data_IF_066260293903
#
_entry.id   IF_066260293903
#
_cell.length_a   1.000
_cell.length_b   1.000
_cell.length_c   1.000
_cell.angle_alpha   90.00
_cell.angle_beta   90.00
_cell.angle_gamma   90.00
#
_symmetry.space_group_name_H-M   'P 1'
#
loop_
_entity.id
_entity.type
_entity.pdbx_description
1 polymer ?
#
# COMPACT_ATOMS: atom_id res chain seq x y z
N UNK A 1 -26.43 -21.88 -100.57
CA UNK A 1 -25.76 -22.90 -100.11
C UNK A 1 -25.77 -23.61 -98.86
N UNK A 2 -26.28 -24.49 -98.65
CA UNK A 2 -27.02 -24.93 -97.04
C UNK A 2 -26.11 -26.32 -97.45
N UNK A 3 -24.93 -26.21 -97.56
CA UNK A 3 -23.84 -28.03 -97.39
C UNK A 3 -23.22 -28.03 -96.34
N UNK A 4 -22.72 -27.06 -95.77
CA UNK A 4 -21.37 -26.61 -95.05
C UNK A 4 -21.40 -26.04 -93.72
N UNK A 5 -22.75 -26.44 -93.26
CA UNK A 5 -23.08 -25.80 -91.29
C UNK A 5 -23.49 -27.02 -90.89
N UNK A 6 -23.57 -28.14 -91.21
CA UNK A 6 -24.21 -29.86 -90.70
C UNK A 6 -23.33 -30.76 -90.30
N UNK A 7 -21.75 -30.33 -91.13
CA UNK A 7 -20.65 -31.10 -90.47
C UNK A 7 -19.35 -30.76 -89.54
N UNK A 8 -19.77 -29.48 -89.01
CA UNK A 8 -18.81 -28.91 -87.78
C UNK A 8 -19.83 -29.15 -86.04
N UNK A 9 -20.93 -29.30 -86.00
CA UNK A 9 -21.49 -30.31 -85.02
C UNK A 9 -21.49 -31.08 -84.36
N UNK A 10 -21.08 -32.26 -85.54
CA UNK A 10 -20.62 -33.49 -85.17
C UNK A 10 -19.44 -34.04 -84.40
N UNK A 11 -18.61 -32.91 -85.23
CA UNK A 11 -16.44 -33.20 -84.72
C UNK A 11 -16.64 -32.07 -83.43
N UNK A 12 -17.07 -31.35 -82.79
CA UNK A 12 -17.04 -30.51 -81.73
C UNK A 12 -17.91 -31.34 -80.65
N UNK A 13 -18.45 -32.09 -80.65
CA UNK A 13 -19.17 -32.81 -79.82
C UNK A 13 -18.45 -33.88 -79.29
N UNK A 14 -17.78 -34.95 -80.19
CA UNK A 14 -16.54 -35.68 -80.24
C UNK A 14 -15.10 -35.16 -79.76
N UNK A 15 -14.87 -34.28 -79.90
CA UNK A 15 -13.88 -33.52 -79.17
C UNK A 15 -13.89 -33.04 -77.88
N UNK A 16 -15.10 -32.29 -77.62
CA UNK A 16 -15.18 -32.05 -76.19
C UNK A 16 -15.79 -33.76 -75.18
N UNK A 17 -16.37 -34.39 -75.93
CA UNK A 17 -16.65 -35.70 -75.08
C UNK A 17 -14.61 -36.37 -74.82
N UNK A 18 -14.22 -36.70 -76.01
CA UNK A 18 -13.04 -36.75 -75.57
C UNK A 18 -11.96 -36.21 -74.60
N UNK A 19 -11.81 -35.07 -74.51
CA UNK A 19 -11.48 -33.97 -73.83
C UNK A 19 -11.89 -34.08 -71.90
N UNK A 20 -13.47 -34.48 -72.06
CA UNK A 20 -14.06 -34.45 -70.63
C UNK A 20 -13.18 -36.12 -70.60
N UNK A 21 -13.02 -37.26 -71.12
CA UNK A 21 -12.19 -38.55 -70.77
C UNK A 21 -11.33 -38.53 -70.60
N UNK A 22 -10.37 -37.35 -71.24
CA UNK A 22 -8.80 -37.12 -70.85
C UNK A 22 -8.77 -36.56 -69.34
N UNK A 23 -9.23 -35.74 -69.01
CA UNK A 23 -9.57 -34.91 -67.96
C UNK A 23 -10.20 -35.51 -66.91
N UNK A 24 -10.86 -36.67 -66.63
CA UNK A 24 -11.58 -37.89 -65.76
C UNK A 24 -10.60 -38.99 -65.65
N UNK A 25 -9.97 -39.48 -66.80
CA UNK A 25 -8.42 -40.12 -66.87
C UNK A 25 -7.33 -39.84 -65.78
N UNK A 26 -7.03 -38.39 -66.52
CA UNK A 26 -5.37 -37.91 -65.40
C UNK A 26 -6.60 -37.33 -64.05
N UNK A 27 -7.62 -37.27 -63.54
CA UNK A 27 -8.18 -37.15 -61.94
C UNK A 27 -7.86 -38.76 -61.53
N UNK A 28 -8.37 -39.34 -62.06
CA UNK A 28 -7.89 -41.09 -61.46
C UNK A 28 -6.55 -41.15 -61.45
N UNK A 29 -5.51 -40.67 -62.57
CA UNK A 29 -4.06 -40.83 -61.90
C UNK A 29 -3.47 -40.14 -60.90
N UNK A 30 -4.40 -38.78 -60.90
CA UNK A 30 -3.91 -38.01 -59.82
C UNK A 30 -4.27 -38.45 -58.64
N UNK A 31 -5.45 -38.74 -58.80
CA UNK A 31 -5.93 -39.60 -57.36
C UNK A 31 -5.60 -40.71 -56.74
N UNK A 32 -4.76 -41.72 -57.96
CA UNK A 32 -3.90 -43.06 -57.40
C UNK A 32 -2.58 -42.86 -56.96
N UNK A 33 -1.97 -41.66 -57.98
CA UNK A 33 -0.70 -41.08 -57.05
C UNK A 33 -0.89 -40.17 -55.80
N UNK A 34 -1.83 -39.73 -55.20
CA UNK A 34 -1.97 -39.14 -54.30
C UNK A 34 -2.52 -40.28 -53.44
N UNK A 35 -3.26 -41.72 -53.20
CA UNK A 35 -3.39 -42.45 -52.58
C UNK A 35 -2.01 -43.28 -52.18
N UNK A 36 -1.42 -43.66 -52.80
CA UNK A 36 0.33 -43.97 -52.89
C UNK A 36 1.28 -42.89 -52.31
N UNK A 37 1.58 -41.63 -52.46
CA UNK A 37 1.63 -40.87 -51.60
C UNK A 37 1.11 -40.84 -50.00
N UNK A 38 0.28 -40.68 -50.06
CA UNK A 38 -0.23 -41.01 -48.91
C UNK A 38 0.07 -42.24 -48.21
N UNK A 39 -0.42 -43.72 -48.82
CA UNK A 39 0.25 -44.51 -47.83
C UNK A 39 1.78 -45.11 -47.96
N UNK A 40 2.49 -44.35 -48.80
CA UNK A 40 3.83 -44.26 -48.63
C UNK A 40 4.54 -43.76 -47.91
N UNK A 41 4.48 -42.21 -47.80
CA UNK A 41 4.86 -41.13 -47.46
C UNK A 41 3.71 -40.54 -46.15
N UNK A 42 2.29 -40.65 -45.52
CA UNK A 42 1.90 -40.38 -44.72
C UNK A 42 2.94 -41.11 -43.63
N UNK A 43 3.12 -40.41 -42.29
CA UNK A 43 4.05 -40.43 -41.24
C UNK A 43 2.86 -40.17 -40.41
N UNK A 44 2.14 -40.99 -39.97
CA UNK A 44 0.95 -41.58 -39.44
C UNK A 44 1.58 -41.00 -38.04
N UNK A 45 1.29 -40.03 -37.41
CA UNK A 45 1.53 -39.66 -36.00
C UNK A 45 0.70 -40.66 -34.70
N UNK A 46 1.33 -41.56 -34.68
CA UNK A 46 1.16 -42.43 -33.54
C UNK A 46 0.46 -41.52 -32.66
N UNK A 47 -0.89 -41.58 -32.54
CA UNK A 47 -1.92 -40.62 -31.49
C UNK A 47 -1.81 -40.77 -29.46
N UNK A 48 -1.10 -41.95 -29.57
CA UNK A 48 -0.57 -41.94 -28.24
C UNK A 48 1.00 -41.27 -28.17
N UNK A 49 1.63 -41.40 -28.96
CA UNK A 49 3.03 -40.11 -28.84
C UNK A 49 2.87 -38.56 -28.61
N UNK A 50 1.96 -38.34 -29.54
CA UNK A 50 1.28 -37.24 -29.88
C UNK A 50 0.43 -36.31 -28.86
N UNK A 51 -0.57 -37.33 -27.81
CA UNK A 51 -1.39 -37.12 -27.10
C UNK A 51 -0.18 -37.14 -25.89
N UNK A 52 1.11 -37.80 -25.70
CA UNK A 52 2.09 -37.81 -24.38
C UNK A 52 2.97 -36.54 -24.54
N UNK A 53 3.20 -36.49 -25.68
CA UNK A 53 3.63 -35.14 -25.83
C UNK A 53 3.08 -33.59 -25.67
N UNK A 54 2.31 -33.91 -26.17
CA UNK A 54 1.21 -32.77 -25.81
C UNK A 54 1.02 -32.47 -24.33
N UNK A 55 0.41 -32.90 -23.65
CA UNK A 55 0.24 -32.76 -22.09
C UNK A 55 1.67 -32.53 -21.45
N UNK A 56 2.98 -33.62 -22.08
CA UNK A 56 4.12 -32.79 -21.73
C UNK A 56 4.43 -31.62 -21.50
N UNK A 57 4.51 -30.87 -22.96
CA UNK A 57 4.34 -29.17 -23.04
C UNK A 57 3.52 -28.86 -22.46
N UNK A 58 2.40 -29.03 -21.92
CA UNK A 58 1.24 -28.27 -21.25
C UNK A 58 2.05 -28.55 -19.93
N UNK A 59 2.51 -29.24 -19.38
CA UNK A 59 3.02 -29.73 -17.98
C UNK A 59 4.22 -28.65 -17.49
N UNK A 60 5.06 -29.26 -18.75
CA UNK A 60 6.52 -27.53 -18.75
C UNK A 60 5.66 -26.27 -18.92
N UNK A 61 4.84 -26.10 -19.34
CA UNK A 61 4.85 -24.90 -19.69
C UNK A 61 4.28 -23.85 -17.84
N UNK A 62 3.46 -25.08 -17.25
CA UNK A 62 2.47 -24.75 -15.63
C UNK A 62 3.79 -24.65 -15.04
N UNK A 63 4.72 -25.85 -15.04
CA UNK A 63 5.73 -26.13 -13.77
C UNK A 63 6.37 -24.31 -14.43
N UNK A 64 6.96 -24.23 -15.35
CA UNK A 64 8.06 -22.54 -15.34
C UNK A 64 6.82 -21.49 -14.99
N UNK A 65 5.48 -21.38 -15.34
CA UNK A 65 5.03 -20.15 -14.69
C UNK A 65 4.60 -20.23 -13.14
N UNK A 66 4.57 -21.61 -12.48
CA UNK A 66 4.51 -22.12 -11.19
C UNK A 66 5.88 -21.30 -10.46
N UNK A 67 7.32 -21.93 -10.93
CA UNK A 67 8.14 -21.85 -10.78
C UNK A 67 8.24 -19.99 -10.79
N UNK A 68 7.79 -19.47 -11.74
CA UNK A 68 8.12 -17.95 -11.65
C UNK A 68 7.19 -16.90 -11.06
N UNK A 69 6.08 -18.08 -10.09
CA UNK A 69 5.12 -17.28 -8.97
C UNK A 69 5.90 -17.42 -8.10
N UNK A 70 6.63 -18.64 -7.65
CA UNK A 70 7.65 -18.75 -6.45
C UNK A 70 7.97 -17.89 -5.98
N UNK A 71 9.00 -17.44 -7.30
CA UNK A 71 10.20 -16.66 -7.26
C UNK A 71 9.49 -15.02 -7.13
N UNK A 72 8.71 -14.77 -7.36
CA UNK A 72 7.83 -13.13 -7.42
C UNK A 72 7.38 -13.52 -5.89
N UNK A 73 7.45 -14.31 -5.06
CA UNK A 73 6.46 -14.21 -4.05
C UNK A 73 7.54 -14.49 -2.89
N UNK A 74 8.67 -15.33 -2.94
CA UNK A 74 9.76 -14.99 -2.21
C UNK A 74 10.57 -14.03 -2.15
N UNK A 75 10.71 -13.04 -3.62
CA UNK A 75 11.28 -11.45 -3.52
C UNK A 75 10.00 -10.59 -2.83
N UNK A 76 8.65 -10.82 -2.78
CA UNK A 76 7.73 -9.99 -2.24
C UNK A 76 8.05 -10.57 -0.57
N UNK A 77 8.24 -11.91 0.02
CA UNK A 77 8.33 -12.02 1.25
C UNK A 77 9.61 -11.62 2.18
N UNK A 78 10.77 -11.60 1.48
CA UNK A 78 11.52 -10.88 1.39
C UNK A 78 11.29 -9.02 1.87
N UNK A 79 10.58 -8.82 0.83
CA UNK A 79 10.47 -7.21 0.88
C UNK A 79 9.45 -6.83 2.04
N UNK A 80 8.64 -7.90 2.12
CA UNK A 80 7.92 -7.81 3.27
C UNK A 80 7.90 -7.95 4.86
N UNK A 81 9.29 -8.89 4.72
CA UNK A 81 9.93 -8.82 6.02
C UNK A 81 10.95 -7.66 6.96
N UNK A 82 11.68 -7.12 5.48
CA UNK A 82 12.72 -5.94 5.88
C UNK A 82 11.99 -4.50 6.26
N UNK A 83 10.29 -4.46 5.23
CA UNK A 83 9.91 -3.38 5.51
C UNK A 83 8.75 -3.56 7.09
N UNK A 84 8.43 -5.12 7.80
CA UNK A 84 8.50 -5.08 9.48
C UNK A 84 9.37 -4.65 10.29
N UNK A 85 11.13 -5.12 10.01
CA UNK A 85 11.97 -4.88 10.66
C UNK A 85 12.33 -3.33 10.46
N UNK A 86 12.06 -2.79 9.50
CA UNK A 86 11.76 -0.98 9.72
C UNK A 86 11.03 -0.54 10.09
N UNK A 87 9.83 -1.04 10.14
CA UNK A 87 8.08 -0.50 11.09
C UNK A 87 8.23 -0.85 12.55
N UNK A 88 9.07 -2.11 12.67
CA UNK A 88 9.60 -1.99 14.44
C UNK A 88 10.24 -1.57 14.83
N UNK A 89 11.66 -0.96 14.10
CA UNK A 89 12.65 -0.09 14.78
C UNK A 89 12.10 1.42 14.74
N UNK A 90 11.21 1.93 13.90
CA UNK A 90 10.75 3.00 13.82
C UNK A 90 9.49 2.97 15.38
N UNK A 91 8.42 2.16 15.49
CA UNK A 91 7.77 2.22 16.47
C UNK A 91 8.43 1.84 17.77
N UNK A 92 9.91 1.32 17.99
CA UNK A 92 10.62 1.17 19.16
C UNK A 92 10.91 2.88 19.48
N UNK A 93 11.85 3.12 18.26
CA UNK A 93 12.12 4.92 18.24
C UNK A 93 11.29 5.70 18.76
N UNK A 94 9.84 5.89 18.38
CA UNK A 94 9.17 6.78 18.45
C UNK A 94 8.42 6.68 20.05
N UNK A 95 8.37 5.34 20.69
CA UNK A 95 8.16 5.16 21.66
C UNK A 95 9.19 5.47 22.92
N UNK A 96 10.82 5.28 22.66
CA UNK A 96 10.96 5.96 23.38
C UNK A 96 11.13 7.18 23.89
N UNK A 97 10.87 8.20 22.51
CA UNK A 97 10.77 9.42 22.10
C UNK A 97 9.35 9.88 23.37
N UNK A 98 8.60 9.24 22.97
CA UNK A 98 7.16 9.64 23.67
C UNK A 98 7.62 9.49 25.37
N UNK A 99 8.08 8.38 25.60
CA UNK A 99 8.21 7.73 26.89
C UNK A 99 8.98 8.84 27.72
N UNK A 100 10.20 9.43 27.23
CA UNK A 100 10.84 10.75 27.57
C UNK A 100 10.02 11.84 27.21
N UNK A 101 9.22 12.04 26.38
CA UNK A 101 8.64 13.65 26.59
C UNK A 101 7.51 13.66 27.74
N UNK A 102 7.13 12.43 28.37
CA UNK A 102 6.03 12.14 29.30
C UNK A 102 6.78 12.43 30.49
N UNK A 103 8.27 11.73 31.09
CA UNK A 103 8.64 11.67 31.85
C UNK A 103 8.88 13.08 32.37
N UNK A 104 9.70 13.99 31.11
CA UNK A 104 9.79 15.52 31.22
C UNK A 104 8.56 16.14 31.28
N UNK A 105 7.30 16.01 31.13
CA UNK A 105 6.15 16.49 31.47
C UNK A 105 6.09 16.61 32.91
N UNK A 106 5.67 15.20 33.65
CA UNK A 106 5.91 14.95 34.91
C UNK A 106 6.65 15.55 35.74
N UNK A 107 8.09 15.86 35.10
CA UNK A 107 8.89 16.69 36.03
C UNK A 107 8.54 17.99 35.89
N UNK A 108 7.97 19.06 35.23
CA UNK A 108 7.66 20.28 34.95
C UNK A 108 6.32 20.36 35.58
N UNK A 109 6.10 19.20 35.72
CA UNK A 109 4.13 19.15 36.52
C UNK A 109 4.37 19.02 37.97
N UNK A 110 5.43 18.71 38.44
CA UNK A 110 5.82 18.35 40.15
C UNK A 110 6.63 19.84 40.65
N UNK A 111 7.17 20.08 39.33
CA UNK A 111 8.40 21.45 39.50
C UNK A 111 7.24 22.81 39.79
N UNK A 112 6.08 23.02 38.83
CA UNK A 112 4.90 23.57 38.68
C UNK A 112 4.57 23.64 40.40
N UNK A 113 3.87 22.36 40.43
CA UNK A 113 3.07 22.21 41.81
C UNK A 113 3.70 22.50 43.41
N UNK A 114 5.42 22.36 43.29
CA UNK A 114 5.96 22.84 44.20
C UNK A 114 5.96 24.30 44.21
N UNK A 115 6.35 25.13 43.43
CA UNK A 115 6.44 26.16 42.92
C UNK A 115 4.87 26.80 43.27
N UNK A 116 3.44 26.23 43.25
CA UNK A 116 2.43 26.99 43.67
C UNK A 116 2.66 27.04 45.09
N UNK A 117 2.80 25.89 45.68
CA UNK A 117 2.94 25.85 47.62
C UNK A 117 3.86 27.03 47.40
N UNK A 118 4.73 26.75 47.17
CA UNK A 118 5.62 28.13 47.92
C UNK A 118 4.97 30.02 47.51
N UNK A 119 4.41 29.72 46.23
CA UNK A 119 3.79 31.43 46.13
C UNK A 119 2.39 31.31 47.36
N UNK A 120 1.64 30.13 47.70
CA UNK A 120 0.85 30.10 48.97
C UNK A 120 1.37 30.67 49.79
N UNK A 121 2.47 29.98 50.14
CA UNK A 121 3.02 30.46 51.62
C UNK A 121 3.53 31.57 51.44
N UNK A 122 3.97 32.09 50.64
CA UNK A 122 4.60 33.40 50.45
C UNK A 122 3.25 34.61 50.88
N UNK A 123 2.03 34.01 50.02
CA UNK A 123 1.01 34.54 50.37
C UNK A 123 0.15 34.88 51.60
N UNK A 124 0.30 33.73 51.99
CA UNK A 124 -0.12 33.94 53.30
C UNK A 124 0.82 34.20 54.15
N UNK A 125 2.14 34.81 54.22
CA UNK A 125 3.25 35.49 55.01
C UNK A 125 2.88 36.82 55.02
N UNK A 126 2.45 37.13 53.15
CA UNK A 126 2.62 38.33 53.60
C UNK A 126 0.77 38.96 53.96
N UNK A 127 0.24 37.76 53.92
CA UNK A 127 -1.22 38.74 55.00
C UNK A 127 -1.28 38.75 56.26
N UNK A 128 -0.13 37.63 56.79
CA UNK A 128 0.11 37.59 58.54
C UNK A 128 0.93 39.12 58.60
N UNK A 129 2.21 39.45 57.82
CA UNK A 129 2.51 40.69 58.01
C UNK A 129 1.83 42.17 57.78
N UNK A 130 1.12 42.33 57.16
CA UNK A 130 -0.54 42.80 56.87
C UNK A 130 -1.18 43.04 58.34
N UNK A 131 -1.37 42.24 58.40
CA UNK A 131 -2.29 42.15 59.80
C UNK A 131 -1.57 42.74 60.76
N UNK A 132 -0.19 42.52 61.27
CA UNK A 132 0.76 43.01 62.27
C UNK A 132 0.65 44.34 61.60
N UNK A 133 1.27 44.72 60.68
CA UNK A 133 1.10 46.25 60.74
C UNK A 133 0.03 47.09 60.67
N UNK A 134 -1.13 46.46 60.60
CA UNK A 134 -2.40 47.22 60.65
C UNK A 134 -2.60 46.94 61.97
N UNK A 135 -1.71 46.35 63.13
CA UNK A 135 -2.24 46.19 64.20
C UNK A 135 -1.14 46.75 65.08
N UNK A 136 -0.21 47.22 64.62
CA UNK A 136 1.06 48.35 64.84
C UNK A 136 0.52 49.98 64.75
N UNK A 137 -0.32 49.96 63.91
CA UNK A 137 -0.93 51.19 62.89
C UNK A 137 -2.10 51.50 63.92
N UNK A 138 -2.50 50.70 64.31
CA UNK A 138 -4.00 50.90 65.64
C UNK A 138 -3.51 51.43 66.82
N UNK A 139 -2.40 50.91 66.95
CA UNK A 139 -1.21 51.33 68.56
C UNK A 139 -1.03 52.80 68.22
N UNK A 140 -0.27 53.12 67.34
CA UNK A 140 0.26 54.09 67.17
C UNK A 140 -0.45 54.73 67.08
N UNK A 141 -2.02 54.74 66.55
CA UNK A 141 -3.12 56.01 66.39
C UNK A 141 -3.56 56.52 68.00
N UNK A 142 -3.80 55.58 68.45
CA UNK A 142 -3.97 55.61 70.00
C UNK A 142 -2.71 56.02 71.09
N UNK A 143 -1.74 55.96 70.81
CA UNK A 143 -0.56 56.39 71.55
C UNK A 143 -1.02 58.34 71.11
N UNK A 144 -0.59 58.38 69.72
CA UNK A 144 -0.64 59.79 69.26
C UNK A 144 -2.16 60.49 69.78
N UNK A 145 -3.60 59.58 70.05
CA UNK A 145 -4.29 60.42 70.86
C UNK A 145 -4.00 60.66 72.21
N UNK A 146 -3.39 59.67 72.62
CA UNK A 146 -2.95 59.68 74.13
C UNK A 146 -2.20 61.10 74.00
N UNK A 147 -1.13 61.24 73.43
CA UNK A 147 -0.14 61.94 73.46
C UNK A 147 -0.52 63.66 73.14
N UNK A 148 -1.76 63.33 72.00
CA UNK A 148 -2.66 64.76 71.62
C UNK A 148 -3.25 65.10 73.11
N UNK A 149 -4.34 64.48 73.93
CA UNK A 149 -4.91 64.56 75.39
C UNK A 149 -4.27 64.99 76.24
N UNK A 150 -2.71 64.59 76.41
CA UNK A 150 -1.69 64.89 77.25
C UNK A 150 -1.08 65.75 77.25
N UNK A 151 -0.46 66.35 76.23
CA UNK A 151 -0.01 67.69 75.39
C UNK A 151 -0.91 68.50 75.24
N UNK A 152 -1.94 68.46 75.14
CA UNK A 152 -3.45 69.35 75.43
C UNK A 152 -3.69 69.92 76.57
N UNK A 153 -3.25 69.49 77.59
CA UNK A 153 -3.46 69.91 79.27
C UNK A 153 -2.22 70.63 79.14
N UNK A 154 -1.22 71.00 78.60
CA UNK A 154 0.04 71.87 79.06
C UNK A 154 -0.53 73.70 78.46
N UNK A 155 -1.02 73.10 77.47
CA UNK A 155 -1.28 74.86 76.35
C UNK A 155 -2.51 75.11 76.73
N UNK A 156 -3.00 74.81 78.07
CA UNK A 156 -4.33 75.43 78.78
C UNK A 156 -4.34 76.00 80.29
N UNK A 157 -2.75 76.40 80.01
CA UNK A 157 -2.26 76.92 81.28
C UNK A 157 -1.71 78.14 80.98
N UNK A 158 -2.20 78.98 80.50
CA UNK A 158 -1.46 80.59 80.03
C UNK A 158 -2.76 81.07 80.32
#
# INVERSE_FOLDING_TARGET
>A
GILMEEREEGSSGNERWSAAIANISEISNNLDSLGNLLINKAVYVDQDTFNKASLASDQARNIKVLEQRVETLERELDAAISAAAHARTEKRQAEAGQKAAELRAQEITKELENTTKVFELHMEELRAKQAEISKRDNEIKLLEAIIQTLGGKESASL
#
